data_IF_606346462089
#
_entry.id   IF_606346462089
#
_cell.length_a   1.000
_cell.length_b   1.000
_cell.length_c   1.000
_cell.angle_alpha   90.00
_cell.angle_beta   90.00
_cell.angle_gamma   90.00
#
_symmetry.space_group_name_H-M   'P 1'
#
loop_
_entity.id
_entity.type
_entity.pdbx_description
1 polymer ?
#
# COMPACT_ATOMS: atom_id res chain seq x y z
N UNK A 1 46.54 1.63 26.12
CA UNK A 1 45.91 0.04 25.39
C UNK A 1 43.93 0.43 24.85
N UNK A 2 43.71 1.58 25.45
CA UNK A 2 42.18 1.46 24.77
C UNK A 2 42.35 1.73 23.28
N UNK A 3 42.93 3.03 22.70
CA UNK A 3 43.41 2.83 21.10
C UNK A 3 43.93 1.67 20.71
N UNK A 4 44.91 1.09 21.23
CA UNK A 4 45.61 0.54 20.44
C UNK A 4 44.11 -0.88 20.47
N UNK A 5 43.55 -1.07 21.73
CA UNK A 5 42.33 -2.20 21.09
C UNK A 5 41.46 -1.55 19.95
N UNK A 6 41.18 -0.64 19.79
CA UNK A 6 40.10 0.20 18.85
C UNK A 6 41.21 0.24 17.69
N UNK A 7 41.84 0.38 17.42
CA UNK A 7 43.22 0.76 16.29
C UNK A 7 42.86 -1.05 15.91
N UNK A 8 43.38 -1.78 16.51
CA UNK A 8 43.28 -3.16 15.94
C UNK A 8 41.61 -3.83 15.67
N UNK A 9 40.78 -3.71 16.26
CA UNK A 9 39.39 -3.41 15.65
C UNK A 9 38.95 -2.86 14.64
N UNK A 10 39.53 -1.55 14.18
CA UNK A 10 39.32 -0.90 13.20
C UNK A 10 40.31 -1.35 11.79
N UNK A 11 41.53 -2.25 12.25
CA UNK A 11 42.06 -2.99 11.37
C UNK A 11 41.72 -4.29 10.60
N UNK A 12 41.52 -5.28 11.76
CA UNK A 12 40.73 -6.59 11.82
C UNK A 12 39.15 -6.38 11.58
N UNK A 13 38.56 -5.69 11.48
CA UNK A 13 37.06 -6.07 11.06
C UNK A 13 36.38 -4.18 10.25
N UNK A 14 37.04 -3.07 11.06
CA UNK A 14 35.99 -1.75 10.21
C UNK A 14 36.44 -1.77 8.86
N UNK A 15 37.78 -1.98 8.79
CA UNK A 15 38.24 -1.44 7.60
C UNK A 15 38.37 -2.86 6.31
N UNK A 16 38.43 -3.77 6.48
CA UNK A 16 38.27 -4.78 5.80
C UNK A 16 36.11 -4.74 5.52
N UNK A 17 35.25 -4.37 6.51
CA UNK A 17 34.01 -4.61 6.18
C UNK A 17 33.70 -3.45 5.65
N UNK A 18 33.99 -2.27 5.25
CA UNK A 18 34.03 -1.12 4.41
C UNK A 18 34.57 -1.40 3.50
N UNK A 19 35.76 -2.03 2.63
CA UNK A 19 36.17 -2.62 1.58
C UNK A 19 35.40 -3.68 0.76
N UNK A 20 34.99 -4.60 1.80
CA UNK A 20 33.46 -5.99 1.01
C UNK A 20 32.06 -5.27 1.30
N UNK A 21 32.07 -4.42 1.68
CA UNK A 21 30.75 -4.22 1.21
C UNK A 21 30.01 -2.77 1.22
N UNK A 22 31.07 -1.67 0.60
CA UNK A 22 31.55 -0.76 0.27
C UNK A 22 31.80 -0.08 -0.44
N UNK A 23 32.74 -0.60 -0.79
CA UNK A 23 34.60 0.03 -1.72
C UNK A 23 34.31 -0.61 -3.07
N UNK A 24 34.43 -1.92 -2.84
CA UNK A 24 34.64 -3.10 -3.80
C UNK A 24 33.90 -2.77 -5.72
N UNK A 25 34.14 -1.99 -6.13
CA UNK A 25 33.72 -2.58 -7.30
C UNK A 25 33.70 -3.45 -7.93
N UNK A 26 34.00 -4.50 -7.52
CA UNK A 26 34.51 -5.79 -7.96
C UNK A 26 33.44 -6.95 -7.59
N UNK A 27 33.00 -6.42 -6.50
CA UNK A 27 32.46 -7.42 -5.48
C UNK A 27 30.52 -6.95 -5.18
N UNK A 28 30.27 -6.92 -5.68
CA UNK A 28 28.52 -6.93 -6.17
C UNK A 28 27.84 -8.54 -5.34
N UNK A 29 28.62 -8.46 -4.21
CA UNK A 29 27.90 -9.15 -3.04
C UNK A 29 26.47 -8.92 -2.84
N UNK A 30 25.68 -9.97 -3.34
CA UNK A 30 23.65 -9.85 -3.40
C UNK A 30 24.06 -9.43 -1.85
N UNK A 31 22.55 -8.87 -1.70
CA UNK A 31 22.29 -9.02 -0.04
C UNK A 31 21.59 -9.86 0.45
N UNK A 32 21.53 -10.64 0.20
CA UNK A 32 21.55 -12.45 0.79
C UNK A 32 22.62 -12.57 1.23
N UNK A 33 23.73 -12.95 0.17
CA UNK A 33 24.93 -13.85 0.28
C UNK A 33 26.02 -12.72 1.28
N UNK A 34 25.79 -11.43 1.26
CA UNK A 34 26.06 -10.69 2.34
C UNK A 34 25.77 -11.45 3.70
N UNK A 35 24.67 -12.26 3.86
CA UNK A 35 24.51 -12.30 5.15
C UNK A 35 24.35 -13.54 6.00
N UNK A 36 25.24 -14.71 4.71
CA UNK A 36 26.37 -15.56 4.92
C UNK A 36 27.42 -15.23 5.31
N UNK A 37 28.55 -13.98 4.53
CA UNK A 37 29.59 -13.40 5.16
C UNK A 37 29.36 -12.71 6.41
N UNK A 38 28.18 -11.95 7.12
CA UNK A 38 28.55 -11.75 8.12
C UNK A 38 28.18 -12.90 8.92
N UNK A 39 27.45 -13.82 9.06
CA UNK A 39 27.11 -15.06 9.87
C UNK A 39 28.79 -15.52 10.27
N UNK A 40 29.54 -15.73 9.10
CA UNK A 40 31.32 -16.35 9.35
C UNK A 40 31.70 -14.47 10.03
N UNK A 41 31.95 -13.98 9.75
CA UNK A 41 32.69 -12.75 10.74
C UNK A 41 32.14 -12.84 12.20
N UNK A 42 30.83 -13.23 12.08
CA UNK A 42 30.43 -13.24 13.68
C UNK A 42 30.88 -14.65 14.33
N UNK A 43 31.07 -15.49 13.82
CA UNK A 43 31.52 -17.13 14.21
C UNK A 43 33.04 -16.30 14.47
N UNK A 44 33.78 -16.05 14.03
CA UNK A 44 35.09 -15.74 13.87
C UNK A 44 35.68 -14.89 15.19
N UNK A 45 34.53 -13.47 15.21
CA UNK A 45 34.64 -12.78 16.52
C UNK A 45 34.28 -13.52 17.48
N UNK A 46 33.17 -14.38 17.77
CA UNK A 46 32.80 -15.54 18.71
C UNK A 46 34.03 -16.33 19.09
N UNK A 47 34.70 -16.87 18.21
CA UNK A 47 36.06 -17.93 18.50
C UNK A 47 37.16 -17.05 19.08
N UNK A 48 36.77 -15.59 18.42
CA UNK A 48 38.42 -15.06 18.85
C UNK A 48 38.41 -14.10 20.12
N UNK A 49 37.12 -14.04 20.64
CA UNK A 49 36.36 -13.48 22.12
C UNK A 49 37.02 -14.63 23.23
N UNK A 50 36.48 -15.86 22.89
CA UNK A 50 37.38 -16.65 23.73
C UNK A 50 38.81 -16.75 24.03
N UNK A 51 39.72 -16.29 23.12
CA UNK A 51 40.90 -16.00 23.41
C UNK A 51 40.98 -14.77 22.67
N UNK A 52 40.88 -13.28 23.35
CA UNK A 52 41.26 -12.53 22.36
C UNK A 52 42.78 -11.97 22.53
N UNK A 53 43.84 -13.16 22.89
CA UNK A 53 45.03 -12.54 22.66
C UNK A 53 45.42 -12.51 21.29
N UNK A 54 44.67 -14.05 20.67
CA UNK A 54 44.91 -14.59 19.45
C UNK A 54 44.81 -13.47 18.19
N UNK A 55 44.48 -12.14 18.27
CA UNK A 55 44.70 -11.05 17.21
C UNK A 55 45.88 -10.59 17.71
N UNK A 56 46.36 -10.40 18.37
CA UNK A 56 48.39 -10.21 18.05
C UNK A 56 48.74 -11.24 17.06
N UNK A 57 48.35 -12.42 17.28
CA UNK A 57 49.28 -12.95 16.14
C UNK A 57 48.85 -13.25 15.06
N UNK A 58 47.02 -13.11 14.71
CA UNK A 58 46.35 -13.73 13.93
C UNK A 58 46.96 -12.49 12.39
N UNK A 59 47.36 -13.64 11.53
CA UNK A 59 47.06 -13.23 10.22
C UNK A 59 46.53 -12.57 9.04
N UNK A 60 45.40 -12.96 9.19
CA UNK A 60 44.32 -12.80 8.75
C UNK A 60 43.33 -11.96 9.77
N UNK A 61 42.57 -11.68 8.27
CA UNK A 61 41.31 -10.57 9.03
C UNK A 61 40.14 -11.07 9.86
N UNK A 62 39.04 -10.71 10.23
CA UNK A 62 38.02 -11.51 10.10
C UNK A 62 37.12 -11.52 9.16
N UNK A 63 37.32 -11.10 7.82
CA UNK A 63 36.52 -11.65 6.72
C UNK A 63 37.80 -12.90 5.85
N UNK A 64 39.06 -12.63 6.86
CA UNK A 64 39.58 -14.28 5.38
C UNK A 64 40.88 -13.41 4.50
N UNK A 65 40.75 -11.77 4.95
CA UNK A 65 42.22 -11.26 3.80
C UNK A 65 43.38 -11.06 4.74
N UNK A 66 44.71 -10.94 4.39
CA UNK A 66 46.15 -11.21 4.49
C UNK A 66 46.38 -9.79 4.60
N UNK A 67 46.47 -9.15 6.07
CA UNK A 67 47.11 -7.32 5.93
C UNK A 67 48.43 -7.81 6.48
N UNK A 68 49.28 -8.80 6.08
CA UNK A 68 50.47 -9.13 6.89
C UNK A 68 51.75 -7.65 6.80
N UNK A 69 51.26 -6.54 5.34
CA UNK A 69 52.03 -5.53 5.05
C UNK A 69 51.77 -4.59 5.91
N UNK A 70 50.87 -4.43 6.89
CA UNK A 70 50.57 -2.86 7.01
C UNK A 70 51.65 -2.50 8.34
N UNK A 71 52.53 -1.25 7.97
CA UNK A 71 53.20 -1.13 9.48
C UNK A 71 52.45 -0.71 10.16
N UNK A 72 50.97 0.27 10.58
CA UNK A 72 50.58 0.76 11.43
C UNK A 72 50.02 -0.94 12.14
N UNK A 73 49.62 -2.17 11.28
CA UNK A 73 49.49 -3.17 12.40
C UNK A 73 50.68 -4.05 13.17
N UNK A 74 51.35 -3.91 12.49
CA UNK A 74 52.57 -4.42 12.98
C UNK A 74 53.21 -3.03 14.38
N UNK A 75 52.86 -2.40 14.49
CA UNK A 75 52.89 -1.18 15.44
C UNK A 75 51.67 -2.11 16.66
N UNK A 76 50.38 -1.28 16.04
CA UNK A 76 49.96 -2.35 16.72
C UNK A 76 49.35 -3.51 17.54
N UNK A 77 50.24 -4.33 16.92
CA UNK A 77 50.55 -6.10 17.67
C UNK A 77 51.85 -6.08 18.58
N UNK A 78 52.94 -4.64 18.47
CA UNK A 78 53.59 -4.71 19.57
C UNK A 78 52.80 -3.94 20.72
N UNK A 79 52.64 -5.25 21.87
CA UNK A 79 51.64 -4.82 23.07
C UNK A 79 53.05 -3.86 24.00
N UNK A 80 52.55 -2.86 24.27
CA UNK A 80 53.81 -2.44 25.36
C UNK A 80 53.46 -2.24 26.90
N UNK A 81 52.24 -3.20 27.14
CA UNK A 81 51.34 -3.20 28.24
C UNK A 81 50.82 -4.12 29.34
N UNK A 82 50.10 -4.12 29.90
CA UNK A 82 49.71 -5.07 30.82
C UNK A 82 48.34 -5.99 29.83
N UNK A 83 49.39 -7.19 29.58
CA UNK A 83 48.08 -8.27 28.66
C UNK A 83 46.91 -9.15 29.29
N UNK A 84 46.62 -8.65 30.57
CA UNK A 84 45.36 -9.15 31.43
C UNK A 84 44.28 -7.87 31.25
N UNK A 85 44.65 -6.51 31.13
CA UNK A 85 44.26 -5.52 31.16
C UNK A 85 43.65 -5.69 29.31
N UNK A 86 44.67 -5.86 28.57
CA UNK A 86 44.17 -5.94 27.10
C UNK A 86 43.09 -7.14 26.44
N UNK A 87 43.17 -8.20 27.25
CA UNK A 87 42.34 -9.57 27.58
C UNK A 87 41.32 -8.76 27.84
N UNK A 88 41.02 -8.18 28.57
CA UNK A 88 39.43 -7.80 29.35
C UNK A 88 39.29 -6.73 28.33
N UNK A 89 39.74 -5.49 28.50
CA UNK A 89 39.12 -4.93 27.15
C UNK A 89 38.56 -5.75 25.43
N UNK A 90 39.76 -5.79 24.66
CA UNK A 90 39.39 -6.85 23.83
C UNK A 90 37.99 -7.46 23.47
N UNK A 91 37.97 -8.40 24.86
CA UNK A 91 37.26 -8.97 24.76
C UNK A 91 35.42 -8.36 25.46
N UNK A 92 35.43 -7.08 25.93
CA UNK A 92 34.41 -6.75 25.95
C UNK A 92 33.94 -6.07 25.00
N UNK A 93 35.14 -5.06 24.14
CA UNK A 93 34.66 -5.04 22.80
C UNK A 93 34.39 -5.65 21.67
N UNK A 94 34.74 -7.21 21.84
CA UNK A 94 34.39 -8.18 20.76
C UNK A 94 32.80 -8.69 21.09
N UNK A 95 32.73 -8.68 22.50
CA UNK A 95 31.05 -8.94 23.29
C UNK A 95 30.23 -7.98 22.71
N UNK A 96 30.43 -6.53 22.53
CA UNK A 96 29.76 -5.88 22.53
C UNK A 96 29.34 -5.58 20.96
N UNK A 97 30.36 -6.22 20.07
CA UNK A 97 29.56 -6.23 18.62
C UNK A 97 29.36 -7.69 18.75
N UNK A 98 29.38 -8.77 19.01
CA UNK A 98 28.67 -9.72 19.13
C UNK A 98 27.00 -9.47 19.09
N UNK A 99 26.78 -8.60 20.38
CA UNK A 99 25.64 -8.22 20.73
C UNK A 99 24.50 -7.52 19.47
N UNK A 100 25.75 -6.49 19.09
CA UNK A 100 24.94 -5.82 17.81
C UNK A 100 24.26 -6.25 16.53
N UNK A 101 25.52 -7.01 16.21
CA UNK A 101 25.47 -8.18 15.00
C UNK A 101 23.88 -8.78 15.35
N UNK A 102 24.24 -9.45 16.26
CA UNK A 102 22.90 -10.36 16.82
C UNK A 102 21.70 -9.90 16.95
N UNK A 103 21.89 -8.68 17.70
CA UNK A 103 20.77 -7.79 17.66
C UNK A 103 19.83 -7.36 16.35
N UNK A 104 21.13 -6.88 15.30
CA UNK A 104 20.57 -6.33 14.18
C UNK A 104 20.10 -7.26 12.98
N UNK A 105 21.04 -8.64 13.73
CA UNK A 105 20.51 -9.70 11.91
C UNK A 105 20.09 -10.70 12.58
N UNK A 106 19.63 -10.60 14.15
CA UNK A 106 18.16 -11.57 14.59
C UNK A 106 17.07 -12.18 13.66
N UNK A 107 16.94 -11.30 12.40
CA UNK A 107 15.24 -11.71 11.61
C UNK A 107 16.27 -12.39 10.52
N UNK A 108 16.95 -11.84 10.22
CA UNK A 108 17.96 -12.40 8.84
C UNK A 108 18.50 -13.65 9.07
N UNK A 109 19.36 -13.92 10.13
CA UNK A 109 19.63 -15.61 10.94
C UNK A 109 18.29 -16.56 10.65
N UNK A 110 17.24 -16.00 10.91
CA UNK A 110 16.19 -17.28 11.35
C UNK A 110 15.31 -17.17 9.95
N UNK A 111 15.59 -16.22 9.05
CA UNK A 111 15.14 -16.10 7.37
C UNK A 111 15.59 -17.40 6.75
N UNK A 112 14.75 -18.15 5.84
CA UNK A 112 14.82 -19.11 5.09
C UNK A 112 14.69 -18.88 3.81
N UNK A 113 16.32 -18.99 3.43
CA UNK A 113 16.63 -18.40 2.07
C UNK A 113 16.24 -19.06 0.83
N UNK A 114 15.45 -18.66 0.09
CA UNK A 114 14.53 -19.40 -0.75
C UNK A 114 15.27 -18.59 -2.42
N UNK A 115 15.24 -19.49 -3.48
CA UNK A 115 16.24 -19.29 -4.36
C UNK A 115 15.19 -17.63 -5.24
N UNK A 116 13.75 -18.14 -4.58
CA UNK A 116 12.77 -16.79 -5.31
C UNK A 116 12.85 -15.69 -4.67
N UNK A 117 13.69 -15.35 -3.62
CA UNK A 117 14.08 -14.63 -2.41
C UNK A 117 15.61 -14.00 -3.05
N UNK A 118 16.15 -14.97 -3.31
CA UNK A 118 17.68 -14.16 -4.04
C UNK A 118 17.53 -13.69 -5.40
N UNK A 119 16.40 -13.70 -6.47
CA UNK A 119 15.93 -13.71 -7.59
C UNK A 119 15.23 -11.98 -7.33
N UNK A 120 14.38 -12.54 -6.33
CA UNK A 120 13.82 -11.12 -5.82
C UNK A 120 14.46 -9.77 -5.21
N UNK A 121 15.55 -9.98 -5.06
CA UNK A 121 16.72 -9.21 -3.94
C UNK A 121 17.83 -8.86 -4.52
N UNK A 122 18.09 -9.54 -6.09
CA UNK A 122 19.30 -9.33 -6.89
C UNK A 122 19.89 -7.75 -7.18
N UNK A 123 18.95 -7.22 -7.28
CA UNK A 123 18.89 -5.63 -7.89
C UNK A 123 19.04 -4.63 -6.66
N UNK A 124 18.92 -5.14 -4.86
CA UNK A 124 19.33 -5.22 -3.96
C UNK A 124 20.49 -4.85 -3.73
N UNK A 125 21.21 -3.44 -3.06
CA UNK A 125 22.18 -3.15 -3.20
C UNK A 125 22.41 -3.71 -1.06
N UNK A 126 23.96 -4.04 -0.99
CA UNK A 126 24.27 -4.54 0.41
C UNK A 126 24.38 -3.56 0.84
N UNK A 127 24.75 -2.25 0.83
CA UNK A 127 24.17 -1.26 1.66
C UNK A 127 23.56 0.07 1.49
N UNK A 128 23.67 0.78 2.37
CA UNK A 128 22.47 2.15 2.29
C UNK A 128 22.95 3.64 1.64
N UNK A 129 24.44 3.50 1.35
CA UNK A 129 25.35 4.88 1.02
C UNK A 129 24.56 5.62 0.15
N UNK A 130 23.48 5.04 -0.89
CA UNK A 130 23.17 5.96 -1.86
C UNK A 130 22.14 6.53 -1.39
N UNK A 131 20.95 5.41 -0.93
CA UNK A 131 19.83 5.94 0.11
C UNK A 131 20.37 7.09 0.88
N UNK A 132 21.41 7.06 1.95
CA UNK A 132 21.76 8.24 2.56
C UNK A 132 22.03 9.75 2.22
N UNK A 133 22.65 9.12 0.90
CA UNK A 133 23.05 10.81 -0.11
C UNK A 133 21.87 10.93 -0.20
N UNK A 134 20.69 10.34 -0.92
CA UNK A 134 19.46 10.83 -1.54
C UNK A 134 19.20 11.61 -0.22
N UNK A 135 18.49 11.19 1.00
CA UNK A 135 18.10 11.59 1.84
C UNK A 135 18.72 12.92 1.94
N UNK A 136 20.16 13.24 2.57
CA UNK A 136 20.51 14.08 2.71
C UNK A 136 20.87 15.26 1.71
N UNK A 137 21.17 14.82 0.13
CA UNK A 137 20.37 15.68 -0.74
C UNK A 137 18.89 16.47 -1.02
N UNK A 138 17.90 15.75 -0.45
CA UNK A 138 16.68 15.75 -0.76
C UNK A 138 16.37 16.70 0.75
N UNK A 139 17.00 16.44 1.62
CA UNK A 139 16.52 17.58 3.25
C UNK A 139 17.19 18.77 2.98
N UNK A 140 18.65 18.53 2.66
CA UNK A 140 19.18 19.99 2.41
C UNK A 140 18.43 20.65 1.09
N UNK A 141 17.96 19.97 0.43
CA UNK A 141 17.31 20.78 -0.87
C UNK A 141 16.18 21.55 -0.04
N UNK A 142 15.28 20.27 0.19
CA UNK A 142 14.22 21.19 1.17
C UNK A 142 14.48 22.12 1.87
N UNK A 143 15.11 22.47 3.17
CA UNK A 143 15.58 23.35 3.71
C UNK A 143 16.20 24.86 3.00
N UNK A 144 16.48 24.29 1.90
CA UNK A 144 17.41 25.43 1.59
C UNK A 144 15.79 26.35 0.50
N UNK A 145 14.51 25.28 0.00
CA UNK A 145 13.89 25.55 -0.60
C UNK A 145 12.67 24.94 0.30
N UNK A 146 12.03 25.44 0.84
CA UNK A 146 10.63 24.71 1.76
C UNK A 146 9.23 24.53 0.74
N UNK A 147 9.46 25.84 0.06
CA UNK A 147 8.06 26.07 -0.81
C UNK A 147 8.28 25.29 -2.24
N UNK A 148 9.53 24.83 -2.31
CA UNK A 148 9.95 23.60 -3.72
C UNK A 148 8.90 22.49 -3.75
N UNK A 149 8.77 21.87 -5.12
CA UNK A 149 7.94 20.94 -5.18
C UNK A 149 8.55 19.52 -5.05
N UNK A 150 8.34 18.85 -4.37
CA UNK A 150 9.06 17.58 -4.53
C UNK A 150 9.48 16.72 -5.77
N UNK A 151 8.84 16.93 -6.89
CA UNK A 151 9.06 17.22 -8.55
C UNK A 151 10.35 17.67 -8.87
N UNK A 152 10.76 19.31 -8.76
CA UNK A 152 11.48 19.87 -8.80
C UNK A 152 13.07 19.63 -8.21
N UNK A 153 12.29 19.26 -6.38
CA UNK A 153 13.83 18.83 -5.71
C UNK A 153 14.36 17.60 -6.48
N UNK A 154 13.39 16.60 -6.90
CA UNK A 154 13.68 15.40 -6.90
C UNK A 154 14.65 15.44 -8.50
N UNK A 155 14.24 16.38 -9.55
CA UNK A 155 14.80 16.32 -10.89
C UNK A 155 16.03 17.30 -10.41
N UNK A 156 15.75 18.17 -9.93
CA UNK A 156 17.74 18.46 -9.38
C UNK A 156 18.49 17.56 -8.76
N UNK A 157 18.27 16.91 -7.91
CA UNK A 157 19.16 15.92 -7.53
C UNK A 157 19.18 14.81 -8.86
N UNK A 158 18.97 14.34 -9.19
CA UNK A 158 18.95 13.67 -10.72
C UNK A 158 19.85 14.32 -11.73
N UNK A 159 19.43 15.65 -12.04
CA UNK A 159 20.16 16.25 -12.95
C UNK A 159 21.84 16.25 -12.60
N UNK A 160 22.05 16.50 -11.21
CA UNK A 160 23.34 16.51 -10.40
C UNK A 160 24.00 15.27 -9.78
N UNK A 161 23.08 14.15 -9.72
CA UNK A 161 23.84 12.81 -9.55
C UNK A 161 23.67 12.13 -10.96
N UNK A 162 23.69 12.81 -12.16
CA UNK A 162 23.33 11.45 -13.25
C UNK A 162 24.46 12.62 -14.24
N UNK A 163 25.06 13.48 -13.88
CA UNK A 163 26.17 14.62 -14.04
C UNK A 163 25.43 14.83 -15.28
N UNK A 164 23.93 15.72 -15.64
CA UNK A 164 23.21 15.51 -16.69
C UNK A 164 23.10 17.13 -17.14
N UNK A 165 24.41 17.84 -16.00
CA UNK A 165 24.25 19.28 -16.40
C UNK A 165 25.58 19.49 -17.17
N UNK A 166 26.49 18.61 -16.73
CA UNK A 166 28.10 19.03 -17.47
C UNK A 166 28.10 17.97 -18.97
N UNK A 167 26.95 16.86 -18.89
CA UNK A 167 26.48 16.71 -20.29
C UNK A 167 26.23 17.63 -20.76
N UNK A 168 25.17 18.27 -20.73
CA UNK A 168 24.49 19.43 -21.24
C UNK A 168 25.38 20.42 -21.92
N UNK A 169 26.26 20.75 -21.22
CA UNK A 169 27.37 22.09 -20.96
C UNK A 169 28.65 21.37 -21.91
N UNK A 170 29.03 19.92 -22.18
CA UNK A 170 29.65 19.51 -23.22
C UNK A 170 28.96 19.55 -25.27
N UNK A 171 27.82 19.98 -24.78
CA UNK A 171 27.28 20.02 -26.12
C UNK A 171 27.32 21.78 -27.00
N UNK A 172 27.57 21.23 -28.61
CA UNK A 172 27.47 22.34 -29.23
C UNK A 172 25.81 23.20 -28.83
N UNK A 173 25.93 24.59 -28.53
CA UNK A 173 24.96 25.49 -28.10
C UNK A 173 23.12 25.11 -28.80
N UNK A 174 23.30 24.99 -30.27
CA UNK A 174 22.05 24.85 -31.02
C UNK A 174 21.75 23.54 -30.63
N UNK A 175 22.69 22.09 -30.41
CA UNK A 175 21.80 20.82 -29.85
C UNK A 175 21.66 20.38 -28.57
N UNK A 176 22.43 21.59 -27.25
CA UNK A 176 21.59 21.78 -26.05
C UNK A 176 20.03 22.23 -26.19
N UNK A 177 20.23 23.23 -26.95
CA UNK A 177 18.79 24.08 -27.25
C UNK A 177 17.77 23.25 -27.65
N UNK A 178 17.96 22.48 -28.43
CA UNK A 178 17.24 21.50 -29.52
C UNK A 178 16.56 20.38 -28.29
N UNK A 179 17.35 19.95 -27.52
CA UNK A 179 17.45 19.32 -26.70
C UNK A 179 16.47 19.54 -25.37
N UNK A 180 16.83 20.59 -24.86
CA UNK A 180 16.01 21.60 -23.97
C UNK A 180 14.70 21.43 -24.04
N UNK A 181 14.25 21.97 -25.52
CA UNK A 181 12.93 22.63 -26.19
C UNK A 181 12.33 21.00 -26.21
N UNK A 182 12.53 19.80 -26.84
CA UNK A 182 12.51 18.69 -26.32
C UNK A 182 11.73 18.71 -25.06
N UNK A 183 12.57 18.39 -24.18
CA UNK A 183 12.48 17.64 -22.92
C UNK A 183 11.47 18.53 -22.67
N UNK A 184 10.88 19.78 -22.99
CA UNK A 184 9.92 21.05 -21.99
C UNK A 184 8.90 20.49 -22.76
N UNK A 185 8.64 19.87 -24.34
CA UNK A 185 7.93 19.62 -24.63
C UNK A 185 7.16 18.25 -24.52
N UNK A 186 7.71 16.96 -24.22
CA UNK A 186 7.70 16.14 -23.38
C UNK A 186 7.00 16.32 -22.07
N UNK A 187 7.81 17.11 -21.22
CA UNK A 187 7.10 17.79 -19.86
C UNK A 187 5.61 17.86 -20.01
N UNK A 188 5.58 18.79 -21.06
CA UNK A 188 3.94 19.42 -21.24
C UNK A 188 3.28 18.23 -21.25
N UNK A 189 3.11 17.43 -22.62
CA UNK A 189 3.14 15.95 -22.98
C UNK A 189 2.32 15.17 -21.85
N UNK A 190 3.39 14.72 -21.09
CA UNK A 190 3.16 14.09 -19.64
C UNK A 190 2.20 14.74 -18.63
N UNK A 191 2.27 16.09 -18.43
CA UNK A 191 1.16 16.60 -17.34
C UNK A 191 0.29 17.02 -18.03
N UNK A 192 0.15 17.00 -19.27
CA UNK A 192 -1.34 16.86 -19.75
C UNK A 192 -2.01 15.55 -19.74
N UNK A 193 -1.29 14.77 -20.11
CA UNK A 193 -1.74 12.99 -19.73
C UNK A 193 -1.96 12.56 -18.28
N UNK A 194 -1.37 12.99 -17.69
CA UNK A 194 -1.84 13.22 -16.32
C UNK A 194 -2.89 13.52 -15.69
N UNK A 195 -3.18 14.67 -15.91
CA UNK A 195 -4.64 15.40 -15.57
C UNK A 195 -5.55 14.82 -16.36
N UNK A 196 -5.51 14.55 -17.41
CA UNK A 196 -6.79 13.41 -18.03
C UNK A 196 -6.93 11.94 -17.11
N UNK A 197 -5.94 11.23 -16.78
CA UNK A 197 -6.00 10.17 -16.30
C UNK A 197 -6.32 10.47 -14.62
N UNK A 198 -5.71 11.85 -14.27
CA UNK A 198 -6.53 11.95 -12.61
C UNK A 198 -8.22 12.83 -13.10
N UNK A 199 -8.52 13.33 -13.94
CA UNK A 199 -10.10 13.56 -14.59
C UNK A 199 -10.99 12.33 -14.65
N UNK A 200 -10.55 11.26 -15.27
CA UNK A 200 -10.88 9.56 -15.27
C UNK A 200 -11.16 9.10 -14.00
N UNK A 201 -10.01 8.93 -13.43
CA UNK A 201 -9.88 8.43 -11.76
C UNK A 201 -10.85 9.35 -10.89
N UNK A 202 -11.22 10.52 -11.21
CA UNK A 202 -11.61 10.59 -10.17
C UNK A 202 -13.42 10.74 -10.42
N UNK A 203 -13.76 10.30 -12.03
CA UNK A 203 -14.78 10.07 -12.12
C UNK A 203 -15.67 8.22 -11.70
N UNK A 204 -13.96 7.84 -12.29
CA UNK A 204 -14.48 6.79 -11.47
C UNK A 204 -14.32 6.07 -10.11
N UNK A 205 -13.93 7.00 -9.40
CA UNK A 205 -14.49 7.21 -7.99
C UNK A 205 -15.58 7.47 -7.46
N UNK A 206 -15.95 8.62 -8.19
CA UNK A 206 -17.63 9.03 -7.45
C UNK A 206 -18.31 7.93 -8.16
N UNK A 207 -18.01 7.27 -9.54
CA UNK A 207 -19.33 5.89 -9.58
C UNK A 207 -19.00 4.64 -8.93
N UNK A 208 -17.98 4.64 -8.43
CA UNK A 208 -17.75 3.54 -7.38
C UNK A 208 -18.17 3.78 -5.85
N UNK A 209 -18.22 5.02 -5.28
CA UNK A 209 -19.05 5.36 -4.44
C UNK A 209 -20.10 5.35 -4.50
N UNK A 210 -20.74 5.60 -5.65
CA UNK A 210 -22.33 5.95 -5.96
C UNK A 210 -22.78 4.44 -5.60
N UNK A 211 -22.04 3.65 -6.55
CA UNK A 211 -22.37 1.32 -6.69
C UNK A 211 -23.08 1.44 -5.15
N UNK A 212 -21.66 1.18 -4.71
CA UNK A 212 -21.38 1.09 -2.85
C UNK A 212 -22.57 1.62 -2.05
N UNK A 213 -22.51 2.69 -2.15
CA UNK A 213 -24.00 3.13 -1.61
C UNK A 213 -25.06 2.56 -2.07
N UNK A 214 -25.62 2.53 -3.20
CA UNK A 214 -26.57 1.49 -3.60
C UNK A 214 -26.95 0.05 -3.41
N UNK A 215 -25.66 -0.04 -2.95
CA UNK A 215 -25.76 -1.87 -2.72
C UNK A 215 -25.62 -1.91 -1.25
N UNK A 216 -25.77 -0.69 -0.82
CA UNK A 216 -25.69 -0.72 1.03
C UNK A 216 -27.12 -0.57 1.20
N UNK A 217 -27.52 0.46 0.28
CA UNK A 217 -29.17 0.59 0.67
C UNK A 217 -30.14 -0.74 0.12
N UNK A 218 -29.61 -1.14 -0.80
CA UNK A 218 -30.39 -2.42 -1.05
C UNK A 218 -30.29 -3.75 -0.52
N UNK A 219 -28.74 -3.57 0.40
CA UNK A 219 -28.76 -4.87 1.64
C UNK A 219 -29.71 -4.73 2.30
N UNK A 220 -29.79 -3.19 2.94
CA UNK A 220 -30.73 -2.22 4.01
C UNK A 220 -31.91 -2.67 3.64
N UNK A 221 -32.11 -2.66 2.67
CA UNK A 221 -33.75 -2.52 1.94
C UNK A 221 -34.05 -4.42 2.23
N UNK A 222 -33.60 -5.16 1.95
CA UNK A 222 -33.88 -6.88 1.80
C UNK A 222 -33.70 -6.66 3.28
N UNK A 223 -33.22 -6.90 4.16
CA UNK A 223 -33.22 -6.79 5.56
C UNK A 223 -34.43 -6.37 6.14
N UNK A 224 -35.04 -5.55 5.49
CA UNK A 224 -36.00 -4.62 5.90
C UNK A 224 -37.50 -5.69 5.91
N UNK A 225 -37.35 -5.89 4.83
CA UNK A 225 -37.97 -7.18 3.99
C UNK A 225 -37.85 -8.05 4.42
N UNK A 226 -37.05 -8.89 4.99
CA UNK A 226 -36.62 -10.22 5.57
C UNK A 226 -37.30 -9.83 7.20
N UNK A 227 -37.23 -8.92 8.01
CA UNK A 227 -37.77 -8.26 9.16
C UNK A 227 -39.10 -8.77 8.97
N UNK A 228 -39.89 -7.85 8.13
CA UNK A 228 -41.53 -7.56 7.35
C UNK A 228 -41.79 -8.74 7.60
N UNK A 229 -41.52 -9.71 6.66
CA UNK A 229 -41.80 -11.22 6.75
C UNK A 229 -41.58 -11.71 7.85
N UNK A 230 -40.62 -11.68 8.35
CA UNK A 230 -40.85 -12.80 9.62
C UNK A 230 -41.36 -12.70 10.82
N UNK A 231 -41.51 -10.69 11.29
CA UNK A 231 -41.69 -10.31 11.87
C UNK A 231 -43.08 -9.65 12.02
N UNK A 232 -43.19 -8.99 11.15
CA UNK A 232 -44.54 -7.67 10.95
C UNK A 232 -43.98 -6.56 10.99
N UNK A 233 -44.87 -5.76 11.14
CA UNK A 233 -44.65 -4.35 10.48
C UNK A 233 -44.07 -3.95 12.29
N UNK A 234 -44.39 -3.72 13.00
CA UNK A 234 -43.75 -3.80 14.22
C UNK A 234 -42.80 -3.74 14.80
N UNK A 235 -41.56 -4.84 14.08
CA UNK A 235 -40.62 -5.05 14.23
C UNK A 235 -39.63 -4.30 13.44
N UNK A 236 -40.34 -3.66 11.87
CA UNK A 236 -40.07 -2.61 11.14
C UNK A 236 -39.72 -1.63 11.71
N UNK A 237 -40.82 -1.01 12.74
CA UNK A 237 -41.41 0.44 12.97
C UNK A 237 -40.10 0.66 14.50
N UNK A 238 -39.83 -0.34 14.73
CA UNK A 238 -38.95 -0.68 16.02
C UNK A 238 -37.89 -0.25 15.57
N UNK A 239 -37.06 -0.94 14.79
CA UNK A 239 -35.57 -0.71 14.20
C UNK A 239 -35.17 0.62 13.50
N UNK A 240 -36.32 1.16 12.53
CA UNK A 240 -36.49 2.59 12.01
C UNK A 240 -37.73 3.20 11.56
N UNK A 241 -37.57 3.56 13.04
CA UNK A 241 -38.67 4.63 13.56
C UNK A 241 -38.72 6.11 12.60
N UNK A 242 -38.11 6.42 12.35
CA UNK A 242 -37.53 7.20 10.98
C UNK A 242 -38.89 7.35 9.72
N UNK A 243 -38.66 6.14 9.29
CA UNK A 243 -39.72 6.11 7.96
C UNK A 243 -40.95 6.52 8.05
N UNK A 244 -41.37 6.28 6.88
CA UNK A 244 -42.94 7.68 6.85
C UNK A 244 -44.08 6.35 6.91
N UNK A 245 -44.12 6.47 7.99
CA UNK A 245 -45.65 5.66 8.64
C UNK A 245 -47.05 6.09 8.76
N UNK A 246 -47.14 7.33 8.28
CA UNK A 246 -48.32 8.10 7.82
C UNK A 246 -49.37 7.53 7.26
N UNK A 247 -48.87 6.59 5.85
CA UNK A 247 -49.86 5.62 4.99
C UNK A 247 -50.34 4.17 5.67
N UNK A 248 -51.00 4.64 7.37
CA UNK A 248 -51.15 2.61 7.52
C UNK A 248 -52.39 2.21 6.79
N UNK A 249 -53.28 2.86 6.16
CA UNK A 249 -54.31 2.04 5.57
C UNK A 249 -53.82 1.62 4.09
N UNK A 250 -52.67 1.98 3.17
CA UNK A 250 -51.95 1.97 2.40
C UNK A 250 -51.29 0.40 2.42
N UNK A 251 -50.47 0.60 3.59
CA UNK A 251 -49.51 -0.62 4.36
C UNK A 251 -50.44 -1.96 4.66
N UNK A 252 -51.72 -1.54 5.11
CA UNK A 252 -52.16 -2.77 5.46
C UNK A 252 -53.09 -3.37 4.53
N UNK A 253 -53.55 -2.44 3.06
CA UNK A 253 -54.03 -2.80 2.13
C UNK A 253 -53.31 -3.81 1.38
N UNK A 254 -51.91 -3.46 1.12
CA UNK A 254 -50.86 -4.16 0.42
C UNK A 254 -50.78 -5.31 1.16
N UNK A 255 -50.59 -5.53 2.10
CA UNK A 255 -50.20 -6.63 3.45
C UNK A 255 -51.55 -7.67 3.07
N UNK A 256 -52.51 -6.99 2.88
CA UNK A 256 -54.19 -8.27 3.41
C UNK A 256 -54.20 -8.40 1.56
N UNK A 257 -53.72 -7.75 0.33
CA UNK A 257 -54.23 -7.94 -0.96
C UNK A 257 -55.08 -7.06 -1.72
N UNK A 258 -55.09 -6.16 -0.55
CA UNK A 258 -56.62 -5.44 -1.42
C UNK A 258 -56.31 -4.33 -2.16
N UNK A 259 -55.11 -4.29 -2.89
CA UNK A 259 -54.68 -2.89 -3.42
C UNK A 259 -54.49 -3.76 -5.46
N UNK A 260 -55.06 -5.42 -5.53
CA UNK A 260 -55.19 -5.90 -6.35
C UNK A 260 -55.82 -4.82 -7.78
N UNK A 261 -55.79 -4.44 -8.94
CA UNK A 261 -56.68 -3.52 -9.92
C UNK A 261 -56.15 -1.80 -9.31
N UNK A 262 -55.55 -1.46 -8.32
CA UNK A 262 -54.97 -0.51 -8.22
C UNK A 262 -53.85 0.15 -9.24
N UNK A 263 -54.01 1.69 -9.70
CA UNK A 263 -52.70 2.33 -10.42
C UNK A 263 -51.65 2.78 -9.13
N UNK A 264 -50.63 2.58 -9.78
CA UNK A 264 -49.24 2.87 -9.28
C UNK A 264 -48.51 4.13 -9.83
N UNK A 265 -47.51 4.61 -8.92
CA UNK A 265 -46.52 5.65 -9.32
C UNK A 265 -45.14 4.65 -8.88
N UNK A 266 -44.26 3.85 -9.22
CA UNK A 266 -43.23 3.42 -8.78
C UNK A 266 -41.73 3.85 -9.15
N UNK A 267 -41.23 5.03 -8.31
CA UNK A 267 -39.43 4.97 -8.86
C UNK A 267 -38.69 4.28 -8.40
N UNK A 268 -37.75 4.16 -9.76
CA UNK A 268 -36.99 2.80 -9.97
C UNK A 268 -35.30 3.45 -10.25
N UNK A 269 -33.86 3.47 -10.06
CA UNK A 269 -33.18 3.59 -9.92
C UNK A 269 -32.72 2.78 -10.87
N UNK A 270 -32.23 3.47 -12.22
CA UNK A 270 -31.96 3.01 -13.37
C UNK A 270 -30.54 4.02 -13.54
N UNK A 271 -29.32 3.50 -13.76
CA UNK A 271 -28.02 4.19 -13.78
C UNK A 271 -27.66 5.24 -13.41
N UNK A 272 -28.20 5.02 -11.75
CA UNK A 272 -27.71 5.97 -10.78
C UNK A 272 -28.82 7.22 -10.88
N UNK A 273 -30.00 7.05 -11.55
CA UNK A 273 -31.34 8.05 -12.22
C UNK A 273 -32.34 7.54 -11.55
N UNK A 274 -33.18 8.24 -10.94
CA UNK A 274 -34.51 7.74 -10.51
C UNK A 274 -35.37 8.04 -11.63
N UNK A 275 -36.02 7.45 -12.02
CA UNK A 275 -37.40 7.10 -12.98
C UNK A 275 -38.54 6.79 -12.71
N UNK A 276 -39.78 7.40 -12.39
CA UNK A 276 -40.74 7.01 -12.27
C UNK A 276 -41.62 6.01 -13.51
N UNK A 277 -41.94 5.20 -12.82
CA UNK A 277 -42.65 4.43 -13.95
C UNK A 277 -44.28 4.12 -13.41
N UNK A 278 -45.39 3.98 -14.00
CA UNK A 278 -46.93 3.17 -13.83
C UNK A 278 -46.70 1.99 -14.18
N UNK A 279 -47.74 1.99 -13.11
CA UNK A 279 -48.17 0.06 -13.35
C UNK A 279 -49.48 0.34 -12.87
N UNK A 280 -49.73 -1.17 -12.89
CA UNK A 280 -51.53 -1.21 -12.44
C UNK A 280 -51.10 -3.00 -11.62
N UNK A 281 -51.48 -3.24 -10.41
CA UNK A 281 -51.23 -4.31 -10.03
C UNK A 281 -52.26 -5.59 -10.40
N UNK A 282 -52.40 -6.36 -11.04
CA UNK A 282 -53.01 -7.14 -11.99
C UNK A 282 -53.94 -8.80 -10.77
N UNK A 283 -52.73 -8.94 -9.76
CA UNK A 283 -53.46 -10.17 -9.19
C UNK A 283 -52.37 -10.19 -7.83
N UNK A 284 -52.49 -10.70 -7.05
CA UNK A 284 -51.52 -11.68 -6.24
C UNK A 284 -51.95 -13.33 -6.38
N UNK A 285 -50.58 -13.57 -5.85
CA UNK A 285 -50.63 -15.17 -5.80
C UNK A 285 -49.30 -15.22 -5.52
N UNK A 286 -49.33 -17.02 -5.00
CA UNK A 286 -48.14 -17.82 -4.00
C UNK A 286 -47.28 -17.98 -4.94
N UNK A 287 -46.06 -17.46 -4.83
CA UNK A 287 -45.05 -18.08 -5.87
C UNK A 287 -44.52 -19.85 -5.05
N UNK A 288 -43.90 -20.17 -6.00
CA UNK A 288 -43.33 -21.37 -6.17
C UNK A 288 -42.49 -22.07 -4.71
N UNK A 289 -42.11 -20.93 -4.35
CA UNK A 289 -41.50 -20.47 -2.67
C UNK A 289 -41.93 -20.29 -1.98
N UNK A 290 -43.64 -20.24 -1.88
CA UNK A 290 -44.38 -19.84 -0.72
C UNK A 290 -44.55 -18.58 -0.61
N UNK A 291 -44.10 -17.86 -1.25
CA UNK A 291 -44.20 -16.15 -1.16
C UNK A 291 -45.21 -15.30 -1.85
N UNK A 292 -45.40 -14.34 -1.15
CA UNK A 292 -46.97 -13.86 -1.55
C UNK A 292 -46.36 -13.02 -2.45
N UNK A 293 -46.50 -12.87 -4.20
CA UNK A 293 -45.79 -11.84 -4.68
C UNK A 293 -47.42 -11.15 -5.46
N UNK A 294 -47.22 -9.67 -5.86
CA UNK A 294 -47.98 -9.24 -7.12
C UNK A 294 -47.32 -9.19 -8.26
N UNK A 295 -48.37 -9.98 -9.36
CA UNK A 295 -47.97 -9.55 -10.88
C UNK A 295 -48.21 -7.90 -11.19
N UNK A 296 -47.51 -7.28 -11.68
CA UNK A 296 -47.76 -5.95 -11.81
C UNK A 296 -47.01 -5.29 -13.22
N UNK A 297 -47.92 -4.75 -13.98
CA UNK A 297 -47.68 -4.68 -15.36
C UNK A 297 -47.13 -2.65 -14.69
N UNK A 298 -45.69 -2.61 -15.80
CA UNK A 298 -45.12 -1.59 -15.39
C UNK A 298 -45.14 -0.89 -16.78
N UNK A 299 -44.91 0.44 -17.29
CA UNK A 299 -45.07 1.42 -18.33
C UNK A 299 -44.28 2.72 -18.07
N UNK A 300 -43.62 3.19 -19.04
CA UNK A 300 -43.03 4.73 -18.68
C UNK A 300 -44.22 5.81 -19.15
N UNK A 301 -43.65 6.82 -18.67
CA UNK A 301 -44.57 8.07 -18.85
C UNK A 301 -44.79 8.47 -20.48
N UNK A 302 -43.45 7.82 -21.27
CA UNK A 302 -44.10 8.13 -22.69
C UNK A 302 -44.48 7.08 -23.64
N UNK A 303 -45.09 5.66 -22.54
CA UNK A 303 -45.95 4.75 -23.10
C UNK A 303 -46.62 4.47 -23.21
N UNK A 304 -47.82 3.68 -24.08
CA UNK A 304 -49.24 3.59 -23.81
C UNK A 304 -49.61 1.95 -22.75
N UNK A 305 -49.96 2.27 -21.55
CA UNK A 305 -50.54 0.98 -21.12
C UNK A 305 -50.26 -0.50 -21.56
N UNK A 306 -51.03 -0.68 -23.08
CA UNK A 306 -50.99 -1.78 -23.75
C UNK A 306 -49.37 -2.50 -24.14
N UNK A 307 -48.58 -1.21 -23.99
CA UNK A 307 -47.33 -1.82 -23.96
C UNK A 307 -46.20 -2.42 -22.72
N UNK A 308 -47.39 -2.66 -21.31
CA UNK A 308 -46.77 -2.59 -20.22
C UNK A 308 -46.08 -3.74 -20.05
N UNK A 309 -44.82 -3.58 -20.02
CA UNK A 309 -44.46 -5.11 -19.07
C UNK A 309 -44.67 -5.85 -17.93
N UNK A 310 -44.92 -7.08 -17.71
CA UNK A 310 -45.00 -8.01 -16.44
C UNK A 310 -44.03 -8.06 -15.66
N UNK A 311 -43.47 -7.23 -14.19
CA UNK A 311 -42.91 -8.06 -13.44
C UNK A 311 -43.73 -8.48 -11.96
N UNK A 312 -42.48 -9.28 -11.35
CA UNK A 312 -43.13 -10.02 -10.14
C UNK A 312 -42.50 -9.50 -8.69
N UNK A 313 -43.34 -8.87 -7.98
CA UNK A 313 -43.13 -7.84 -6.65
C UNK A 313 -43.33 -8.61 -5.73
N UNK A 314 -42.59 -8.95 -4.49
CA UNK A 314 -42.62 -9.47 -3.32
C UNK A 314 -43.89 -8.44 -2.43
N UNK A 315 -44.82 -8.91 -2.07
CA UNK A 315 -45.89 -7.79 -1.20
C UNK A 315 -45.11 -6.89 -0.33
N UNK A 316 -44.00 -7.23 0.34
CA UNK A 316 -43.15 -6.97 1.69
C UNK A 316 -42.23 -6.05 0.94
N UNK A 317 -41.89 -6.40 -0.27
CA UNK A 317 -41.10 -4.92 -0.91
C UNK A 317 -41.89 -3.81 -1.47
N UNK A 318 -43.16 -4.19 -1.77
CA UNK A 318 -43.43 -3.48 -2.64
C UNK A 318 -44.13 -2.17 -1.29
N UNK A 319 -44.48 -2.99 0.15
CA UNK A 319 -44.72 -2.24 1.19
C UNK A 319 -43.43 -1.49 1.99
N UNK A 320 -41.77 -1.80 1.61
CA UNK A 320 -41.35 -1.19 1.95
C UNK A 320 -40.63 -0.31 0.87
N UNK A 321 -40.99 -0.32 -0.46
CA UNK A 321 -41.15 0.59 -1.63
C UNK A 321 -41.86 1.72 -0.77
N UNK A 322 -43.14 1.41 -0.66
CA UNK A 322 -44.03 2.74 -0.13
C UNK A 322 -43.41 3.30 1.50
N UNK A 323 -42.79 2.65 2.47
CA UNK A 323 -41.93 3.53 3.64
C UNK A 323 -40.89 4.47 2.94
N UNK A 324 -40.16 3.96 1.99
CA UNK A 324 -39.00 4.69 1.64
C UNK A 324 -39.47 6.13 0.39
N UNK A 325 -41.01 5.86 0.13
CA UNK A 325 -41.57 7.62 -0.33
C UNK A 325 -41.13 6.89 -1.78
N UNK A 326 -40.72 5.81 -2.38
CA UNK A 326 -40.58 5.62 -3.77
C UNK A 326 -42.14 4.41 -4.76
N UNK A 327 -42.75 4.53 -4.14
CA UNK A 327 -44.24 3.59 -3.97
C UNK A 327 -45.47 5.13 -3.37
N UNK A 328 -46.28 5.08 -4.77
CA UNK A 328 -47.61 6.14 -4.32
C UNK A 328 -48.55 5.24 -4.87
N UNK A 329 -49.97 4.78 -4.31
CA UNK A 329 -50.87 4.23 -4.97
C UNK A 329 -51.89 5.17 -5.56
N UNK A 330 -51.94 5.80 -6.26
CA UNK A 330 -53.02 6.51 -7.24
C UNK A 330 -54.39 6.35 -6.58
N UNK A 331 -54.84 6.78 -6.05
CA UNK A 331 -56.18 7.52 -5.72
C UNK A 331 -56.78 7.93 -6.41
N UNK A 332 -57.88 7.60 -7.52
CA UNK A 332 -58.88 7.65 -8.69
C UNK A 332 -59.84 7.92 -7.61
#
# INVERSE_FOLDING_TARGET
>A
MELQVLGLIGKYLSAPWMKKFYTSSDNEINHVDGISVVQGVLGSIKEMQKNPESILTSDKDFLGGDDTGDHTLIKLRSVSGDMHLFSQMMGSCLQGIIRVLERQYKKYFTMDITEKLREETESARSHNMDAEELMGMFSSAKQKSPNATVCFLSSRMRACKNNTIAYLDSMAEEHRDSVIRKAISYGRMQRNKRKKTQKELRIEMIQRQKRKQEAQDQKERKRLENLLSNSGLEAVKLEKPELDYSKKEEITAILEGKVVGRKICHVWSEDCTLRPYYGLIRKLYKSKHKQNKYKISYWDQSEEPDNATDYDVSKYELVIDLLFGELDLASY
#
